data_IF_900267904983
#
_entry.id   IF_900267904983
#
_cell.length_a   1.000
_cell.length_b   1.000
_cell.length_c   1.000
_cell.angle_alpha   90.00
_cell.angle_beta   90.00
_cell.angle_gamma   90.00
#
_symmetry.space_group_name_H-M   'P 1'
#
loop_
_entity.id
_entity.type
_entity.pdbx_description
1 polymer ?
#
# COMPACT_ATOMS: atom_id res chain seq x y z
N UNK A 1 -28.38 -53.40 -1.08
CA UNK A 1 -26.77 -52.75 -1.28
C UNK A 1 -27.11 -51.65 -2.28
N UNK A 2 -28.30 -50.71 -2.70
CA UNK A 2 -28.49 -49.27 -3.39
C UNK A 2 -28.25 -47.95 -2.23
N UNK A 3 -29.13 -48.20 -0.88
CA UNK A 3 -28.85 -47.00 -0.19
C UNK A 3 -27.29 -46.75 0.24
N UNK A 4 -26.66 -47.63 0.55
CA UNK A 4 -25.32 -47.10 1.00
C UNK A 4 -24.67 -46.27 -0.33
N UNK A 5 -24.86 -46.58 -1.16
CA UNK A 5 -24.17 -45.78 -2.65
C UNK A 5 -25.07 -44.30 -2.59
N UNK A 6 -26.33 -44.03 -1.61
CA UNK A 6 -26.43 -42.60 -1.86
C UNK A 6 -26.03 -41.81 -0.66
N UNK A 7 -25.98 -42.45 0.49
CA UNK A 7 -25.73 -42.12 1.74
C UNK A 7 -24.20 -41.86 1.27
N UNK A 8 -22.85 -42.37 0.80
CA UNK A 8 -22.02 -42.14 0.51
C UNK A 8 -21.89 -41.09 -0.37
N UNK A 9 -22.51 -41.18 -1.82
CA UNK A 9 -22.80 -39.87 -2.24
C UNK A 9 -23.14 -38.76 -1.48
N UNK A 10 -24.04 -38.52 -0.93
CA UNK A 10 -24.20 -37.36 0.04
C UNK A 10 -23.05 -36.95 0.83
N UNK A 11 -22.72 -37.72 1.83
CA UNK A 11 -21.49 -37.69 1.91
C UNK A 11 -20.47 -37.35 1.36
N UNK A 12 -20.10 -37.13 0.60
CA UNK A 12 -18.84 -36.90 -0.50
C UNK A 12 -19.21 -35.50 -0.65
N UNK A 13 -20.74 -35.59 -1.22
CA UNK A 13 -21.07 -33.86 -1.48
C UNK A 13 -21.31 -33.18 -0.47
N UNK A 14 -21.28 -32.91 0.68
CA UNK A 14 -21.64 -32.23 1.61
C UNK A 14 -19.82 -31.81 1.96
N UNK A 15 -19.44 -33.17 2.06
CA UNK A 15 -17.82 -33.02 2.24
C UNK A 15 -17.20 -31.97 1.26
N UNK A 16 -17.43 -32.43 0.01
CA UNK A 16 -16.76 -31.34 -0.90
C UNK A 16 -17.47 -29.80 -0.85
N UNK A 17 -18.78 -29.42 -0.35
CA UNK A 17 -19.08 -27.89 -0.54
C UNK A 17 -18.53 -27.89 0.76
N UNK A 18 -18.75 -28.10 2.26
CA UNK A 18 -18.10 -28.07 2.77
C UNK A 18 -16.54 -27.47 2.80
N UNK A 19 -15.49 -28.41 2.37
CA UNK A 19 -14.39 -28.22 1.78
C UNK A 19 -14.16 -27.06 0.80
N UNK A 20 -14.90 -26.78 0.06
CA UNK A 20 -15.15 -25.50 -0.99
C UNK A 20 -15.62 -23.91 -0.56
N UNK A 21 -16.67 -24.32 0.90
CA UNK A 21 -16.72 -23.01 1.61
C UNK A 21 -15.56 -22.73 2.34
N UNK A 22 -14.62 -23.70 3.16
CA UNK A 22 -13.21 -23.90 3.95
C UNK A 22 -12.69 -22.82 2.82
N UNK A 23 -12.53 -23.66 1.85
CA UNK A 23 -11.35 -22.48 0.75
C UNK A 23 -11.98 -21.09 0.82
N UNK A 24 -13.56 -20.86 0.40
CA UNK A 24 -13.88 -19.97 0.18
C UNK A 24 -13.95 -18.53 1.10
N UNK A 25 -14.12 -19.20 2.47
CA UNK A 25 -14.29 -18.78 3.63
C UNK A 25 -12.45 -18.57 4.32
N UNK A 26 -11.57 -19.06 3.93
CA UNK A 26 -9.72 -18.87 4.21
C UNK A 26 -9.32 -18.28 2.99
N UNK A 27 -9.88 -17.96 1.55
CA UNK A 27 -9.44 -17.09 0.62
C UNK A 27 -8.65 -15.80 1.06
N UNK A 28 -9.68 -15.09 2.12
CA UNK A 28 -9.12 -14.05 2.49
C UNK A 28 -7.63 -13.44 3.21
N UNK A 29 -7.27 -14.80 4.07
CA UNK A 29 -6.63 -15.20 5.08
C UNK A 29 -5.28 -15.63 4.64
N UNK A 30 -5.08 -16.25 3.76
CA UNK A 30 -3.73 -16.76 3.15
C UNK A 30 -2.95 -15.41 2.56
N UNK A 31 -1.64 -15.39 2.99
CA UNK A 31 -0.82 -14.70 2.68
C UNK A 31 -0.37 -15.50 1.06
N UNK A 32 -0.50 -14.77 0.09
CA UNK A 32 0.15 -15.64 -1.14
C UNK A 32 -1.35 -16.13 -2.60
N UNK A 33 -1.88 -15.01 -2.31
CA UNK A 33 -3.09 -15.70 -3.57
C UNK A 33 -2.62 -15.32 -5.08
N UNK A 34 -1.64 -16.16 -5.20
CA UNK A 34 -1.34 -16.42 -7.23
C UNK A 34 -2.76 -17.81 -7.19
N UNK A 35 -3.72 -17.52 -7.58
CA UNK A 35 -4.89 -18.47 -7.97
C UNK A 35 -5.98 -18.19 -8.20
N UNK A 36 -6.74 -16.72 -7.78
CA UNK A 36 -8.06 -16.54 -7.60
C UNK A 36 -8.09 -15.18 -8.82
N UNK A 37 -8.54 -15.71 -9.99
CA UNK A 37 -9.00 -14.73 -10.80
C UNK A 37 -10.38 -13.70 -10.03
N UNK A 38 -10.20 -12.58 -8.96
CA UNK A 38 -10.86 -11.68 -8.24
C UNK A 38 -11.69 -11.42 -9.74
N UNK A 39 -12.50 -11.66 -10.43
CA UNK A 39 -13.77 -11.09 -11.53
C UNK A 39 -14.14 -9.69 -10.88
N UNK A 40 -14.73 -9.78 -9.77
CA UNK A 40 -14.44 -8.24 -9.00
C UNK A 40 -13.32 -8.04 -8.19
N UNK A 41 -12.73 -7.21 -8.53
CA UNK A 41 -11.87 -5.89 -7.49
C UNK A 41 -12.99 -5.50 -6.64
N UNK A 42 -12.75 -6.43 -5.99
CA UNK A 42 -13.60 -5.77 -4.17
C UNK A 42 -13.51 -3.70 -4.18
N UNK A 43 -13.97 -3.52 -4.69
CA UNK A 43 -14.16 -1.61 -4.58
C UNK A 43 -13.80 -1.14 -3.41
N UNK A 44 -12.58 -0.85 -4.16
CA UNK A 44 -11.90 -0.28 -2.90
C UNK A 44 -10.88 1.13 -3.42
N UNK A 45 -11.18 1.82 -2.92
CA UNK A 45 -10.52 3.38 -3.25
C UNK A 45 -9.25 3.91 -2.17
N UNK A 46 -7.89 4.13 -2.60
CA UNK A 46 -7.26 4.89 -1.65
C UNK A 46 -6.96 5.83 -2.04
N UNK A 47 -6.73 7.09 -1.04
CA UNK A 47 -6.02 8.09 -0.82
C UNK A 47 -5.02 8.29 0.04
N UNK A 48 -3.94 9.20 -0.62
CA UNK A 48 -2.33 9.23 0.45
C UNK A 48 -2.25 10.84 0.41
N UNK A 49 -1.59 10.78 1.41
CA UNK A 49 -0.66 11.72 1.94
C UNK A 49 0.62 11.62 1.79
N UNK A 50 1.81 12.86 1.09
CA UNK A 50 3.11 12.85 1.06
C UNK A 50 3.55 13.63 2.27
N UNK A 51 4.52 12.98 3.37
CA UNK A 51 5.13 14.25 4.38
C UNK A 51 6.34 13.79 4.59
N UNK A 52 7.20 14.76 4.90
CA UNK A 52 8.75 14.53 5.16
C UNK A 52 8.79 14.88 6.74
N UNK A 53 9.86 14.07 7.42
CA UNK A 53 9.72 14.38 9.01
C UNK A 53 11.05 15.11 9.25
N UNK A 54 11.18 16.66 9.45
CA UNK A 54 11.97 17.38 9.41
C UNK A 54 12.26 17.86 11.26
N UNK A 55 13.25 17.27 11.57
CA UNK A 55 13.71 17.17 13.17
C UNK A 55 12.40 16.82 13.82
N UNK A 56 11.80 16.31 13.87
CA UNK A 56 11.08 15.56 14.32
C UNK A 56 9.44 15.73 13.97
N UNK A 57 9.46 16.88 13.22
CA UNK A 57 7.98 17.62 12.73
C UNK A 57 7.69 17.18 11.34
N UNK A 58 6.37 16.73 11.46
CA UNK A 58 6.23 16.35 9.53
C UNK A 58 5.70 17.63 8.96
N UNK A 59 5.90 17.74 8.25
CA UNK A 59 5.72 18.57 7.14
C UNK A 59 5.31 17.76 6.02
N UNK A 60 3.88 18.56 5.37
CA UNK A 60 2.98 18.05 4.31
C UNK A 60 3.66 18.31 2.89
N UNK A 61 4.02 17.52 2.20
CA UNK A 61 4.28 17.92 0.11
C UNK A 61 3.39 17.03 -0.08
N UNK A 62 2.09 18.40 -0.63
CA UNK A 62 0.91 17.94 -1.25
C UNK A 62 1.03 17.93 -2.84
N UNK A 63 2.38 18.69 -2.72
CA UNK A 63 1.97 18.18 -4.82
C UNK A 63 3.38 17.06 -5.26
N UNK A 64 4.26 16.37 -4.16
CA UNK A 64 5.12 15.97 -4.41
C UNK A 64 6.84 16.30 -4.30
N UNK A 65 6.32 17.89 -4.49
CA UNK A 65 7.56 18.61 -4.85
C UNK A 65 8.22 18.93 -3.42
N UNK A 66 9.53 19.21 -2.81
CA UNK A 66 9.89 20.13 -1.97
C UNK A 66 11.48 20.91 -2.17
N UNK A 67 11.63 21.55 -1.10
CA UNK A 67 12.91 22.38 -1.12
C UNK A 67 13.81 21.65 0.60
N UNK A 68 14.88 21.43 0.27
CA UNK A 68 15.42 21.12 1.20
C UNK A 68 17.09 21.50 1.15
N UNK A 69 17.34 21.65 2.22
CA UNK A 69 19.13 22.10 2.35
C UNK A 69 19.61 20.88 2.18
N UNK A 70 21.10 20.97 1.00
CA UNK A 70 21.96 19.83 1.32
C UNK A 70 22.77 19.98 2.23
N UNK A 71 23.77 18.99 2.31
CA UNK A 71 24.90 19.12 3.36
C UNK A 71 25.95 20.58 3.13
N UNK A 72 25.91 21.13 2.18
CA UNK A 72 26.88 22.42 2.23
C UNK A 72 25.86 23.57 2.38
N UNK A 73 24.24 23.37 2.80
CA UNK A 73 23.63 24.18 3.14
C UNK A 73 23.02 25.21 2.61
N UNK A 74 22.89 24.63 1.13
CA UNK A 74 22.46 25.00 -0.17
C UNK A 74 20.97 24.85 -0.67
N UNK A 75 20.17 25.59 -0.83
CA UNK A 75 18.69 25.21 -1.15
C UNK A 75 18.56 24.25 -2.25
N UNK A 76 17.98 23.10 -2.36
CA UNK A 76 17.74 22.55 -3.54
C UNK A 76 16.35 21.99 -4.17
N UNK A 77 15.91 21.87 -4.77
CA UNK A 77 14.11 21.70 -5.25
C UNK A 77 14.53 19.76 -5.44
N UNK A 78 13.48 18.66 -5.07
CA UNK A 78 13.29 17.43 -5.05
C UNK A 78 12.02 17.56 -5.03
N UNK A 79 12.46 16.14 -6.27
CA UNK A 79 10.64 16.11 -6.78
C UNK A 79 10.31 14.62 -6.55
N UNK A 80 9.29 13.79 -5.50
CA UNK A 80 8.78 12.62 -6.32
C UNK A 80 8.70 12.18 -7.84
N UNK A 81 8.04 13.37 -8.28
CA UNK A 81 7.71 12.94 -9.86
C UNK A 81 8.90 12.90 -10.64
N UNK A 82 10.00 13.06 -9.71
CA UNK A 82 11.26 12.94 -10.77
C UNK A 82 11.63 11.52 -10.95
N UNK A 83 11.27 11.00 -9.99
CA UNK A 83 11.70 9.17 -9.97
C UNK A 83 10.43 8.25 -10.54
N UNK A 84 9.23 9.03 -9.72
CA UNK A 84 8.15 7.68 -10.17
C UNK A 84 7.20 8.66 -11.03
N UNK A 85 7.12 8.03 -11.89
CA UNK A 85 6.24 8.35 -13.46
C UNK A 85 5.23 7.63 -13.57
N UNK A 86 4.76 7.25 -13.02
CA UNK A 86 2.75 6.10 -12.70
C UNK A 86 2.06 7.23 -12.09
N UNK A 87 1.38 7.45 -12.74
CA UNK A 87 0.25 8.45 -12.55
C UNK A 87 -0.06 8.47 -11.59
N UNK A 88 -0.76 7.32 -11.23
CA UNK A 88 -1.28 6.52 -9.71
C UNK A 88 -0.56 6.24 -8.77
N UNK A 89 0.68 6.67 -9.00
CA UNK A 89 1.61 7.05 -7.39
C UNK A 89 2.04 8.50 -7.71
N UNK A 90 1.46 9.68 -8.44
CA UNK A 90 1.72 10.91 -8.50
C UNK A 90 0.52 11.57 -7.79
N UNK A 91 -0.83 10.82 -7.49
CA UNK A 91 -1.74 12.14 -7.19
C UNK A 91 -1.87 11.78 -5.71
N UNK A 92 -1.06 12.69 -4.81
CA UNK A 92 -1.83 13.10 -3.52
C UNK A 92 -2.85 13.56 -3.45
N UNK A 93 -3.36 13.46 -2.21
CA UNK A 93 -4.80 13.93 -1.77
C UNK A 93 -5.63 13.40 -2.03
N UNK A 94 -5.61 12.35 -3.74
CA UNK A 94 -6.92 12.36 -4.16
C UNK A 94 -7.14 10.91 -3.83
N UNK A 95 -8.66 10.90 -3.95
CA UNK A 95 -9.08 9.23 -3.48
C UNK A 95 -8.60 8.65 -5.32
N UNK A 96 -8.37 7.34 -5.09
CA UNK A 96 -8.11 6.65 -6.61
C UNK A 96 -8.79 5.02 -6.56
N UNK A 97 -9.03 4.35 -7.56
CA UNK A 97 -10.02 2.94 -7.29
C UNK A 97 -8.73 2.26 -7.11
N UNK A 98 -8.62 1.61 -6.47
CA UNK A 98 -7.47 0.54 -6.17
C UNK A 98 -8.12 -0.87 -7.20
N UNK A 99 -7.41 -0.40 -8.41
CA UNK A 99 -8.00 -1.74 -9.44
C UNK A 99 -7.31 -2.75 -9.44
N UNK A 100 -5.95 -2.97 -8.52
CA UNK A 100 -5.23 -4.42 -8.28
C UNK A 100 -5.22 -4.44 -6.97
N UNK A 101 -6.14 -4.36 -5.96
CA UNK A 101 -6.41 -4.51 -4.73
C UNK A 101 -5.45 -3.63 -4.01
N UNK A 102 -5.99 -3.31 -2.87
CA UNK A 102 -5.61 -2.27 -2.07
C UNK A 102 -3.52 -2.77 -1.54
N UNK A 103 -3.62 -3.80 -1.19
CA UNK A 103 -2.44 -4.17 -0.56
C UNK A 103 -1.60 -4.17 -1.70
N UNK A 104 -1.59 -4.68 -2.70
CA UNK A 104 -0.65 -4.32 -4.05
C UNK A 104 -0.42 -2.68 -3.99
N UNK A 105 -1.57 -2.22 -4.09
CA UNK A 105 -1.14 -0.65 -4.26
C UNK A 105 -0.33 -0.19 -2.94
N UNK A 106 -0.55 -0.58 -1.57
CA UNK A 106 0.65 -0.15 -0.85
C UNK A 106 1.81 -0.57 -0.43
N UNK A 107 1.86 -1.80 -0.93
CA UNK A 107 3.17 -2.23 -1.41
C UNK A 107 4.21 -1.56 -2.57
N UNK A 108 3.79 -1.31 -3.47
CA UNK A 108 4.12 -0.27 -4.79
C UNK A 108 4.36 1.26 -4.03
N UNK A 109 3.41 1.89 -3.09
CA UNK A 109 3.91 2.92 -2.81
C UNK A 109 5.21 2.91 -1.85
N UNK A 110 5.27 1.67 -1.00
CA UNK A 110 5.88 1.36 0.10
C UNK A 110 7.55 1.51 -0.69
N UNK A 111 7.62 0.48 -1.68
CA UNK A 111 9.00 0.63 -2.76
C UNK A 111 9.18 2.03 -3.43
N UNK A 112 8.15 2.86 -3.88
CA UNK A 112 8.05 3.59 -4.18
C UNK A 112 9.23 5.19 -3.16
N UNK A 113 8.03 4.88 -1.72
CA UNK A 113 9.21 5.64 -1.06
C UNK A 113 10.04 5.44 -0.48
N UNK A 114 10.61 4.83 -0.54
CA UNK A 114 12.36 4.11 -0.47
C UNK A 114 12.76 4.28 -1.48
N UNK A 115 12.28 4.42 -2.87
CA UNK A 115 13.08 4.60 -3.95
C UNK A 115 13.38 6.20 -4.06
N UNK A 116 12.52 6.78 -3.78
CA UNK A 116 12.35 8.80 -3.97
C UNK A 116 13.14 9.26 -3.22
N UNK A 117 12.98 8.26 -1.32
CA UNK A 117 14.56 8.46 -0.27
C UNK A 117 15.40 7.83 -0.63
N UNK A 118 15.99 7.15 -1.28
CA UNK A 118 17.49 6.94 -1.98
C UNK A 118 17.90 8.33 -2.75
N UNK A 119 16.87 8.50 -3.93
CA UNK A 119 17.31 9.13 -4.96
C UNK A 119 17.66 10.57 -4.26
N UNK A 120 16.45 11.05 -3.41
CA UNK A 120 16.64 12.33 -2.51
C UNK A 120 18.09 12.61 -1.42
N UNK A 121 19.11 11.56 -1.96
CA UNK A 121 20.43 11.40 -0.94
C UNK A 121 21.11 12.67 -0.86
N UNK A 122 20.94 13.60 -1.42
CA UNK A 122 21.22 15.48 -1.04
C UNK A 122 20.92 15.65 -0.29
N UNK A 123 19.14 15.31 0.33
CA UNK A 123 18.80 16.34 1.43
C UNK A 123 19.53 15.74 2.69
N UNK A 124 19.56 17.26 3.58
CA UNK A 124 19.99 16.92 4.80
C UNK A 124 19.02 17.32 5.71
N UNK A 125 17.93 18.23 5.43
CA UNK A 125 17.13 17.91 6.11
C UNK A 125 16.05 16.84 6.99
N UNK A 126 15.54 16.29 6.12
CA UNK A 126 15.04 15.34 6.31
C UNK A 126 15.27 13.77 6.81
N UNK A 127 14.48 13.44 7.51
CA UNK A 127 15.04 12.25 8.36
C UNK A 127 14.67 10.98 7.71
N UNK A 128 12.98 11.20 7.28
CA UNK A 128 12.06 10.20 6.68
C UNK A 128 10.88 11.07 6.03
N UNK A 129 10.68 10.28 4.75
CA UNK A 129 9.42 10.15 4.17
C UNK A 129 8.64 9.10 4.68
N UNK A 130 6.95 10.03 4.65
CA UNK A 130 5.78 9.61 4.94
C UNK A 130 4.93 9.33 4.32
N UNK A 131 4.41 8.49 3.87
CA UNK A 131 2.61 8.02 2.99
C UNK A 131 1.42 8.21 4.22
N UNK A 132 0.84 8.72 4.90
CA UNK A 132 -0.27 8.38 5.47
C UNK A 132 -1.47 7.91 4.16
N UNK A 133 -1.71 6.63 3.90
CA UNK A 133 -2.44 6.14 3.41
C UNK A 133 -4.04 5.65 3.98
N UNK A 134 -4.76 6.13 3.26
CA UNK A 134 -6.33 5.39 3.79
C UNK A 134 -6.98 5.11 3.00
N UNK A 135 -7.14 3.59 3.02
CA UNK A 135 -7.99 2.44 2.43
C UNK A 135 -9.61 2.97 3.00
N UNK A 136 -10.56 2.33 1.78
CA UNK A 136 -11.43 2.25 1.96
C UNK A 136 -12.11 1.42 1.26
N UNK A 137 -12.35 0.17 1.73
CA UNK A 137 -13.52 -1.04 1.34
C UNK A 137 -15.10 -0.75 1.56
N UNK A 138 -15.36 -1.41 0.59
CA UNK A 138 -17.04 -1.18 0.46
C UNK A 138 -17.88 -1.87 2.14
N UNK A 139 -18.59 -1.28 2.78
CA UNK A 139 -18.81 -2.00 4.07
C UNK A 139 -17.91 -1.83 4.89
N UNK A 140 -16.66 -1.59 4.65
CA UNK A 140 -15.87 -1.64 6.15
C UNK A 140 -15.84 -0.12 5.93
N UNK A 141 -15.11 0.02 7.87
CA UNK A 141 -14.96 1.70 8.10
C UNK A 141 -12.97 1.93 7.59
N UNK A 142 -12.99 2.86 7.02
CA UNK A 142 -11.86 3.35 6.94
C UNK A 142 -10.62 2.95 7.60
N UNK A 143 -9.51 2.23 6.97
CA UNK A 143 -8.39 1.92 7.71
C UNK A 143 -6.93 2.79 6.76
N UNK A 144 -6.33 3.02 8.12
CA UNK A 144 -4.88 3.95 7.74
C UNK A 144 -4.11 3.53 8.04
N UNK A 145 -3.34 3.11 7.05
CA UNK A 145 -1.80 2.60 7.23
C UNK A 145 -0.88 4.02 6.77
N UNK A 146 0.60 3.55 8.06
CA UNK A 146 1.53 4.87 8.30
C UNK A 146 2.50 4.21 7.29
N UNK A 147 2.85 4.54 6.38
CA UNK A 147 4.25 4.01 5.66
C UNK A 147 5.09 4.58 5.71
N UNK A 148 6.39 4.47 6.15
CA UNK A 148 8.07 4.86 6.40
C UNK A 148 8.94 4.48 6.09
N UNK A 149 9.62 5.41 4.90
CA UNK A 149 10.85 5.07 4.56
C UNK A 149 12.27 4.80 5.51
N UNK A 150 13.06 3.88 5.49
CA UNK A 150 14.12 3.76 5.58
C UNK A 150 14.93 5.05 6.67
N UNK A 151 14.98 5.14 7.72
CA UNK A 151 15.28 5.91 9.05
C UNK A 151 16.60 6.54 8.29
N UNK A 152 16.81 7.78 8.07
CA UNK A 152 18.23 8.30 8.37
C UNK A 152 19.13 8.59 9.56
N UNK A 153 19.98 8.40 9.91
CA UNK A 153 20.55 8.76 11.10
C UNK A 153 20.87 10.47 10.82
N UNK A 154 19.61 11.70 11.65
CA UNK A 154 19.99 13.06 11.55
C UNK A 154 21.17 13.69 12.09
N UNK A 155 21.96 14.01 11.00
CA UNK A 155 23.30 14.47 11.44
C UNK A 155 23.01 15.68 11.74
N UNK A 156 23.27 16.01 13.41
CA UNK A 156 23.14 17.56 13.88
C UNK A 156 24.12 18.38 13.44
N UNK A 157 23.98 19.22 12.85
CA UNK A 157 24.76 20.74 12.57
C UNK A 157 26.11 20.68 13.62
#
# INVERSE_FOLDING_TARGET
MLESSRVARGLFAAAWLAAQCALALTADSRPGAMGGFRMFSEASTVRYELFREVRGALVPVPTGDWNARDASGTMRRYSWRERVRRPELCAFGVELAASYGAATQTERLHAALDDVFLDASGDAETTRLVLIVTTRRNRRPPETARLESFPRAHRAP
#
